data_IF_159963073248
#
_entry.id   IF_159963073248
#
_cell.length_a   1.000
_cell.length_b   1.000
_cell.length_c   1.000
_cell.angle_alpha   90.00
_cell.angle_beta   90.00
_cell.angle_gamma   90.00
#
_symmetry.space_group_name_H-M   'P 1'
#
loop_
_entity.id
_entity.type
_entity.pdbx_description
1 polymer ?
#
# COMPACT_ATOMS: atom_id res chain seq x y z
N UNK A 1 3.83 35.68 -25.22
CA UNK A 1 3.73 35.13 -23.55
C UNK A 1 4.12 33.16 -24.31
N UNK A 2 5.15 33.20 -23.83
CA UNK A 2 5.27 31.56 -23.76
C UNK A 2 4.68 31.01 -22.95
N UNK A 3 4.32 30.02 -22.87
CA UNK A 3 3.12 29.21 -21.45
C UNK A 3 3.98 28.88 -20.79
N UNK A 4 4.42 29.25 -19.38
CA UNK A 4 5.15 28.86 -18.52
C UNK A 4 4.84 27.01 -18.65
N UNK A 5 6.48 26.37 -19.31
CA UNK A 5 5.79 25.07 -18.92
C UNK A 5 6.16 24.58 -17.67
N UNK A 6 4.94 24.38 -16.97
CA UNK A 6 5.46 23.75 -15.37
C UNK A 6 6.21 22.29 -15.65
N UNK A 7 7.52 22.36 -15.87
CA UNK A 7 7.99 20.89 -15.57
C UNK A 7 8.41 20.67 -14.17
N UNK A 8 7.26 19.43 -13.77
CA UNK A 8 7.65 18.90 -12.67
C UNK A 8 8.96 18.07 -12.27
N UNK A 9 9.32 18.06 -11.60
CA UNK A 9 10.81 17.37 -11.66
C UNK A 9 10.57 14.95 -11.82
N UNK A 10 10.94 14.76 -12.29
CA UNK A 10 10.92 13.82 -13.17
C UNK A 10 10.97 12.99 -11.89
N UNK A 11 10.28 12.30 -10.82
CA UNK A 11 10.41 11.88 -9.91
C UNK A 11 9.36 11.29 -9.83
N UNK A 12 9.60 9.18 -9.69
CA UNK A 12 8.78 8.40 -9.82
C UNK A 12 8.24 8.42 -8.51
N UNK A 13 8.61 9.39 -7.81
CA UNK A 13 7.83 8.82 -6.39
C UNK A 13 6.69 9.78 -6.30
N UNK A 14 6.86 11.43 -6.98
CA UNK A 14 5.47 12.19 -6.70
C UNK A 14 4.21 11.36 -7.04
N UNK A 15 3.92 10.83 -7.91
CA UNK A 15 2.92 9.98 -7.92
C UNK A 15 2.56 9.36 -7.16
N UNK A 16 3.34 8.53 -6.33
CA UNK A 16 3.02 7.67 -5.26
C UNK A 16 2.77 8.18 -4.36
N UNK A 17 2.74 9.71 -3.73
CA UNK A 17 2.38 10.13 -2.49
C UNK A 17 1.29 9.96 -1.87
N UNK A 18 0.19 10.06 -2.87
CA UNK A 18 -1.35 9.66 -1.92
C UNK A 18 -1.31 8.30 -1.98
N UNK A 19 -1.09 7.48 -2.80
CA UNK A 19 -1.30 5.98 -2.45
C UNK A 19 -0.32 5.43 -0.85
N UNK A 20 0.94 5.89 -0.99
CA UNK A 20 1.38 6.02 0.28
C UNK A 20 0.91 6.06 1.45
N UNK A 21 0.35 7.43 1.55
CA UNK A 21 -0.32 7.92 2.69
C UNK A 21 -1.27 7.33 2.77
N UNK A 22 -2.79 6.46 1.73
CA UNK A 22 -3.58 5.66 1.80
C UNK A 22 -3.67 4.58 2.72
N UNK A 23 -2.29 3.86 1.63
CA UNK A 23 -1.95 2.43 2.50
C UNK A 23 -1.65 2.49 3.74
N UNK A 24 -0.42 3.30 3.64
CA UNK A 24 0.20 3.80 5.46
C UNK A 24 -0.97 3.73 6.21
N UNK A 25 -2.01 5.13 5.95
CA UNK A 25 -2.73 5.16 7.04
C UNK A 25 -3.90 3.60 7.36
N UNK A 26 -4.24 3.24 6.55
CA UNK A 26 -5.21 1.89 6.24
C UNK A 26 -4.23 0.62 7.24
N UNK A 27 -2.56 0.60 7.20
CA UNK A 27 -1.95 -0.17 8.01
C UNK A 27 -1.78 0.31 9.45
N UNK A 28 -1.75 1.24 9.30
CA UNK A 28 -1.92 2.34 11.23
C UNK A 28 -2.97 2.02 11.50
N UNK A 29 -4.16 1.92 10.91
CA UNK A 29 -5.70 1.58 11.78
C UNK A 29 -5.83 0.18 11.67
N UNK A 30 -5.22 -0.89 10.93
CA UNK A 30 -5.38 -2.37 11.36
C UNK A 30 -4.38 -2.53 12.15
N UNK A 31 -3.24 -2.21 12.16
CA UNK A 31 -2.15 -3.10 12.53
C UNK A 31 -2.06 -3.14 14.08
N UNK A 32 -2.30 -2.09 14.99
CA UNK A 32 -2.00 -2.19 16.27
C UNK A 32 -3.71 -3.02 16.40
N UNK A 33 -4.60 -2.70 15.86
CA UNK A 33 -5.80 -3.78 16.05
C UNK A 33 -5.20 -5.36 16.19
N UNK A 34 -4.46 -5.47 15.17
CA UNK A 34 -4.12 -6.78 15.48
C UNK A 34 -2.66 -7.76 15.81
N UNK A 35 -2.09 -6.30 16.23
CA UNK A 35 -0.76 -6.55 17.35
C UNK A 35 -0.88 -6.63 18.54
N UNK A 36 -2.27 -5.46 19.05
CA UNK A 36 -2.15 -5.28 20.57
C UNK A 36 -3.73 -5.43 20.97
N UNK A 37 -4.14 -5.94 19.96
CA UNK A 37 -6.36 -6.17 20.06
C UNK A 37 -6.70 -5.44 20.53
N UNK A 38 -6.52 -4.10 20.05
CA UNK A 38 -7.12 -2.77 20.92
C UNK A 38 -7.38 -1.57 19.71
N UNK A 39 -8.47 -1.06 19.04
CA UNK A 39 -9.48 -1.76 19.89
C UNK A 39 -9.91 -3.00 19.98
N UNK A 40 -10.69 -3.19 20.49
CA UNK A 40 -11.25 -4.89 20.89
C UNK A 40 -12.08 -4.82 19.42
N UNK A 41 -11.90 -6.19 18.72
CA UNK A 41 -12.77 -6.30 17.51
C UNK A 41 -14.17 -6.40 17.99
N UNK A 42 -15.11 -5.55 17.15
CA UNK A 42 -16.75 -5.46 17.54
C UNK A 42 -17.27 -5.43 16.32
N UNK A 43 -18.69 -5.55 16.27
CA UNK A 43 -19.18 -4.93 14.85
C UNK A 43 -19.24 -3.56 14.57
N UNK A 44 -18.77 -2.92 15.55
CA UNK A 44 -18.95 -1.76 15.14
C UNK A 44 -17.40 -0.72 15.00
N UNK A 45 -16.19 -1.38 15.49
CA UNK A 45 -15.31 -1.19 15.25
C UNK A 45 -14.95 -2.05 13.80
N UNK A 46 -15.14 -3.26 13.25
CA UNK A 46 -15.17 -3.90 11.70
C UNK A 46 -15.77 -3.06 10.72
N UNK A 47 -16.96 -2.11 10.87
CA UNK A 47 -17.53 -1.44 10.05
C UNK A 47 -16.85 -0.32 9.78
N UNK A 48 -16.45 0.41 10.89
CA UNK A 48 -15.96 1.81 11.16
C UNK A 48 -14.08 1.68 10.04
N UNK A 49 -13.79 0.47 10.83
CA UNK A 49 -12.21 0.01 10.03
C UNK A 49 -12.68 -0.58 8.51
N UNK A 50 -13.54 -1.00 8.03
CA UNK A 50 -14.13 -1.40 6.75
C UNK A 50 -14.37 -0.15 5.81
N UNK A 51 -14.79 1.10 6.29
CA UNK A 51 -14.96 2.21 5.97
C UNK A 51 -13.39 3.08 5.24
N UNK A 52 -12.91 2.89 6.52
CA UNK A 52 -11.39 3.26 6.64
C UNK A 52 -10.79 2.99 5.69
N UNK A 53 -10.55 1.46 5.20
CA UNK A 53 -10.00 0.46 4.34
C UNK A 53 -10.53 1.03 3.16
N UNK A 54 -11.78 1.02 2.35
CA UNK A 54 -12.35 1.26 1.53
C UNK A 54 -11.77 2.71 0.49
N UNK A 55 -11.80 3.81 1.82
CA UNK A 55 -11.10 5.36 1.76
C UNK A 55 -9.80 5.63 1.58
N UNK A 56 -9.24 4.80 2.54
CA UNK A 56 -7.75 5.38 2.74
C UNK A 56 -7.09 4.62 1.61
N UNK A 57 -6.73 3.40 1.77
CA UNK A 57 -5.78 2.10 1.36
C UNK A 57 -6.55 2.04 -0.53
N UNK A 58 -7.79 1.82 -0.36
CA UNK A 58 -8.82 1.27 -1.13
C UNK A 58 -8.87 2.30 -2.40
N UNK A 59 -9.41 3.74 -2.25
CA UNK A 59 -9.29 4.87 -3.31
C UNK A 59 -8.57 5.22 -3.29
N UNK A 60 -7.54 5.57 -2.56
CA UNK A 60 -6.18 6.38 -3.00
C UNK A 60 -5.40 5.37 -3.96
N UNK A 61 -5.30 4.06 -3.73
CA UNK A 61 -4.56 3.69 -4.31
C UNK A 61 -5.22 3.49 -5.99
N UNK A 62 -6.23 2.97 -6.09
CA UNK A 62 -7.01 3.15 -7.54
C UNK A 62 -6.97 4.70 -8.02
N UNK A 63 -7.03 5.14 -7.69
CA UNK A 63 -6.92 6.26 -7.92
C UNK A 63 -5.64 7.01 -8.49
N UNK A 64 -4.43 6.82 -7.66
CA UNK A 64 -2.70 6.82 -7.69
C UNK A 64 -2.97 5.96 -9.10
N UNK A 65 -2.57 4.90 -9.10
CA UNK A 65 -2.54 3.89 -10.05
C UNK A 65 -3.04 3.67 -11.23
N UNK A 66 -3.90 4.07 -11.53
CA UNK A 66 -5.39 4.89 -12.68
C UNK A 66 -4.11 6.11 -13.36
N UNK A 67 -3.59 6.82 -12.40
CA UNK A 67 -3.29 8.05 -12.96
C UNK A 67 -2.02 7.68 -13.42
N UNK A 68 -1.35 7.03 -12.96
CA UNK A 68 0.28 6.22 -13.49
C UNK A 68 0.01 5.73 -14.80
N UNK A 69 -0.96 4.73 -14.91
CA UNK A 69 -1.42 4.30 -15.94
C UNK A 69 -1.52 4.96 -17.08
N UNK A 70 -2.68 6.01 -16.85
CA UNK A 70 -3.08 6.92 -18.20
C UNK A 70 -1.93 7.85 -18.39
N UNK A 71 -0.87 8.19 -17.36
CA UNK A 71 0.49 9.04 -18.06
C UNK A 71 1.09 8.51 -18.29
N UNK A 72 1.30 7.05 -18.02
CA UNK A 72 2.01 6.01 -18.77
C UNK A 72 1.53 5.84 -20.54
N UNK A 73 0.63 5.27 -20.61
CA UNK A 73 -0.10 4.65 -21.95
C UNK A 73 -0.52 5.67 -22.71
N UNK A 74 -1.14 6.99 -22.40
CA UNK A 74 -2.20 8.13 -23.02
C UNK A 74 -1.21 9.38 -23.31
N UNK A 75 -1.04 9.85 -22.26
CA UNK A 75 -0.18 11.07 -22.21
C UNK A 75 0.92 10.44 -22.37
N UNK A 76 1.86 10.00 -22.21
CA UNK A 76 3.26 9.85 -22.54
C UNK A 76 4.16 10.85 -21.59
N UNK A 77 3.66 11.29 -20.37
CA UNK A 77 4.09 11.75 -19.94
C UNK A 77 5.22 11.37 -18.31
N UNK A 78 4.69 10.16 -18.52
CA UNK A 78 5.60 9.15 -17.47
C UNK A 78 6.48 8.75 -17.77
N UNK A 79 7.32 8.03 -17.45
CA UNK A 79 8.36 7.36 -18.26
C UNK A 79 9.20 6.00 -17.09
N UNK A 80 9.65 4.98 -17.90
CA UNK A 80 10.15 4.00 -16.77
C UNK A 80 9.50 2.45 -16.49
N UNK A 81 10.53 1.70 -17.00
CA UNK A 81 9.51 0.29 -15.94
C UNK A 81 9.21 0.23 -14.64
N UNK A 82 10.04 0.85 -13.72
CA UNK A 82 9.66 1.10 -12.11
C UNK A 82 8.20 1.15 -12.14
N UNK A 83 7.83 2.93 -12.78
CA UNK A 83 6.16 3.36 -12.81
C UNK A 83 5.31 2.52 -13.30
N UNK A 84 5.69 1.87 -14.19
CA UNK A 84 4.50 0.90 -14.79
C UNK A 84 3.84 -0.51 -13.75
N UNK A 85 5.13 -0.88 -13.02
CA UNK A 85 5.13 -1.83 -11.90
C UNK A 85 4.27 -1.42 -10.88
N UNK A 86 4.60 0.06 -10.33
CA UNK A 86 3.59 0.60 -9.12
C UNK A 86 2.47 1.22 -9.68
N UNK A 87 2.27 1.58 -11.13
CA UNK A 87 1.09 1.90 -11.91
C UNK A 87 0.18 0.54 -11.75
N UNK A 88 0.47 -0.74 -11.94
CA UNK A 88 -0.50 -1.91 -11.70
C UNK A 88 -0.56 -2.66 -10.18
N UNK A 89 0.11 -1.99 -9.92
CA UNK A 89 0.52 -2.88 -8.23
C UNK A 89 -0.19 -2.18 -7.59
N UNK A 90 -0.05 -0.45 -7.24
CA UNK A 90 -1.34 0.21 -6.56
C UNK A 90 -2.91 -0.03 -7.29
N UNK A 91 -2.78 -0.19 -8.14
CA UNK A 91 -4.78 -0.39 -8.85
C UNK A 91 -5.13 -1.47 -8.63
N UNK A 92 -4.35 -2.79 -8.01
CA UNK A 92 -4.56 -3.92 -7.82
C UNK A 92 -4.51 -4.14 -6.21
N UNK A 93 -4.06 -3.56 -5.53
CA UNK A 93 -3.86 -2.99 -4.24
C UNK A 93 -4.86 -2.50 -3.64
N UNK A 94 -5.77 -1.19 -3.98
CA UNK A 94 -6.74 -0.64 -4.35
C UNK A 94 -7.83 -1.66 -4.37
N UNK A 95 -7.68 -2.48 -5.68
CA UNK A 95 -9.85 -3.81 -5.59
C UNK A 95 -9.28 -4.28 -4.99
N UNK A 96 -8.20 -4.99 -3.81
CA UNK A 96 -8.02 -5.71 -2.70
C UNK A 96 -8.78 -4.90 -1.41
N UNK A 97 -8.18 -3.67 -1.17
CA UNK A 97 -8.68 -3.03 -0.22
C UNK A 97 -10.17 -2.72 -0.14
N UNK A 98 -10.40 -2.16 -1.43
CA UNK A 98 -12.34 -2.25 -1.48
C UNK A 98 -12.69 -3.66 -0.95
N UNK A 99 -12.43 -4.38 -1.57
CA UNK A 99 -13.14 -6.42 -1.04
C UNK A 99 -12.75 -6.41 0.18
N UNK A 100 -11.62 -6.02 0.85
CA UNK A 100 -11.35 -6.28 2.29
C UNK A 100 -12.11 -5.10 3.23
N UNK A 101 -12.43 -4.36 2.83
CA UNK A 101 -13.45 -3.15 3.66
C UNK A 101 -15.12 -3.90 3.68
N UNK A 102 -15.44 -3.93 2.60
CA UNK A 102 -16.41 -4.65 1.86
C UNK A 102 -16.84 -5.78 2.63
N UNK A 103 -15.93 -6.66 3.35
CA UNK A 103 -16.18 -7.86 3.87
C UNK A 103 -16.43 -7.47 5.27
N UNK A 104 -15.13 -6.77 5.37
CA UNK A 104 -15.28 -6.24 7.34
C UNK A 104 -16.51 -5.93 7.36
N UNK A 105 -17.40 -5.08 6.95
CA UNK A 105 -18.33 -4.04 7.13
C UNK A 105 -19.36 -5.29 7.16
N UNK A 106 -19.09 -6.82 5.90
CA UNK A 106 -20.51 -7.41 5.80
C UNK A 106 -20.65 -8.34 6.78
N UNK A 107 -19.24 -8.48 7.35
CA UNK A 107 -18.97 -9.95 8.31
C UNK A 107 -18.68 -10.83 7.32
N UNK A 108 -17.98 -10.88 6.29
CA UNK A 108 -18.08 -11.90 5.49
C UNK A 108 -16.58 -13.12 5.60
N UNK A 109 -16.80 -14.43 4.83
CA UNK A 109 -15.42 -15.04 5.48
C UNK A 109 -14.60 -14.50 4.99
N UNK A 110 -13.29 -14.74 5.72
CA UNK A 110 -11.84 -14.26 5.33
C UNK A 110 -10.96 -15.24 4.84
N UNK A 111 -11.61 -16.86 4.82
CA UNK A 111 -10.54 -17.35 4.11
C UNK A 111 -10.72 -17.31 2.51
N UNK A 112 -11.56 -16.74 2.15
CA UNK A 112 -11.04 -16.88 0.66
C UNK A 112 -10.32 -15.95 0.17
N UNK A 113 -9.92 -14.44 1.03
CA UNK A 113 -8.60 -13.58 1.24
C UNK A 113 -7.57 -14.34 1.56
N UNK A 114 -7.37 -15.19 1.80
CA UNK A 114 -6.01 -15.95 2.63
C UNK A 114 -5.70 -16.87 0.88
N UNK A 115 -6.18 -17.29 0.08
CA UNK A 115 -5.92 -17.93 -1.13
C UNK A 115 -5.90 -16.34 -1.60
N UNK A 116 -6.04 -15.81 -1.98
CA UNK A 116 -5.70 -14.11 -2.70
C UNK A 116 -4.26 -13.58 -2.33
N UNK A 117 -4.57 -13.72 -0.83
CA UNK A 117 -2.50 -14.08 -0.39
C UNK A 117 -1.21 -14.60 -1.12
N UNK A 118 -1.79 -15.82 -1.82
CA UNK A 118 -0.61 -16.00 -2.26
C UNK A 118 -0.42 -15.39 -3.79
N UNK A 119 -1.14 -14.61 -4.76
CA UNK A 119 -1.36 -13.62 -5.53
C UNK A 119 -0.48 -12.42 -5.19
N UNK A 120 -1.27 -11.87 -4.26
CA UNK A 120 -0.43 -10.78 -3.88
C UNK A 120 1.18 -11.12 -3.15
N UNK A 121 1.33 -11.90 -2.30
CA UNK A 121 2.59 -12.01 -1.83
C UNK A 121 3.49 -12.33 -3.18
N UNK A 122 2.95 -13.09 -4.13
CA UNK A 122 4.18 -13.19 -6.05
C UNK A 122 4.14 -12.00 -6.24
N UNK A 123 3.41 -11.29 -5.85
CA UNK A 123 3.32 -9.66 -6.71
C UNK A 123 4.45 -8.60 -5.88
N UNK A 124 3.94 -9.15 -4.45
CA UNK A 124 5.01 -8.31 -3.22
C UNK A 124 6.33 -8.43 -4.06
N UNK A 125 6.72 -10.19 -4.34
CA UNK A 125 8.12 -10.17 -4.75
C UNK A 125 8.54 -9.46 -6.01
N UNK A 126 7.68 -9.59 -6.55
CA UNK A 126 8.14 -9.04 -7.83
C UNK A 126 8.20 -7.75 -8.27
N UNK A 127 8.03 -6.96 -7.02
CA UNK A 127 7.80 -5.51 -6.92
C UNK A 127 9.38 -5.34 -6.01
N UNK A 128 9.56 -6.34 -4.91
CA UNK A 128 10.85 -6.20 -4.31
C UNK A 128 11.76 -6.54 -5.55
N UNK A 129 11.58 -7.25 -6.38
CA UNK A 129 12.77 -7.54 -7.47
C UNK A 129 12.71 -6.51 -8.54
N UNK A 130 11.62 -5.76 -8.58
CA UNK A 130 11.75 -4.35 -9.66
C UNK A 130 12.49 -3.49 -9.14
N UNK A 131 12.05 -3.29 -7.96
CA UNK A 131 12.98 -1.74 -7.47
C UNK A 131 14.00 -2.02 -6.86
N UNK A 132 14.44 -3.27 -6.29
CA UNK A 132 15.57 -3.49 -6.20
C UNK A 132 16.73 -3.80 -6.94
N UNK A 133 16.41 -3.89 -8.22
CA UNK A 133 17.55 -3.53 -9.39
C UNK A 133 17.34 -2.54 -10.22
N UNK A 134 16.43 -1.81 -9.99
CA UNK A 134 17.19 -0.23 -10.27
C UNK A 134 17.71 0.55 -8.93
N UNK A 135 17.86 0.13 -8.06
CA UNK A 135 18.50 0.56 -6.85
C UNK A 135 17.65 1.65 -5.98
N UNK A 136 16.10 1.75 -6.36
CA UNK A 136 15.06 2.04 -5.39
C UNK A 136 14.84 1.32 -4.28
N UNK A 137 15.85 1.36 -3.05
CA UNK A 137 15.55 0.81 -1.78
C UNK A 137 14.80 1.27 -0.92
N UNK A 138 14.57 2.10 -0.69
CA UNK A 138 13.08 2.66 -0.13
C UNK A 138 11.69 2.02 -0.49
N UNK A 139 11.55 1.59 -2.01
CA UNK A 139 10.25 0.99 -2.64
C UNK A 139 10.61 -0.29 -1.92
N UNK A 140 11.86 -0.86 -2.45
CA UNK A 140 12.41 -2.27 -2.57
C UNK A 140 12.05 -2.65 -0.92
N UNK A 141 12.21 -1.81 0.26
CA UNK A 141 11.77 -1.94 1.40
C UNK A 141 10.55 -1.76 1.88
N UNK A 142 9.62 -1.15 1.50
CA UNK A 142 8.27 -1.26 1.25
C UNK A 142 7.37 -2.40 0.96
N UNK A 143 8.22 -2.96 -0.31
CA UNK A 143 7.85 -4.44 -0.63
C UNK A 143 8.18 -5.56 0.07
N UNK A 144 9.51 -5.64 1.01
CA UNK A 144 9.63 -6.65 1.85
C UNK A 144 8.65 -6.41 3.02
N UNK A 145 8.37 -5.69 3.57
CA UNK A 145 7.28 -5.43 4.32
C UNK A 145 5.97 -5.56 3.98
N UNK A 146 5.40 -6.11 2.76
CA UNK A 146 4.02 -6.16 2.25
C UNK A 146 4.27 -7.52 1.97
N UNK A 147 5.96 -8.25 1.77
CA UNK A 147 5.57 -9.90 1.28
C UNK A 147 5.56 -10.28 3.07
N UNK A 148 6.19 -9.69 4.00
CA UNK A 148 5.59 -9.91 5.46
C UNK A 148 4.15 -10.10 5.63
N UNK A 149 3.30 -9.16 5.33
CA UNK A 149 2.28 -8.97 5.95
C UNK A 149 1.28 -9.69 5.19
N UNK A 150 1.11 -10.15 3.70
CA UNK A 150 0.93 -11.21 2.93
C UNK A 150 1.13 -12.93 3.32
N UNK A 151 2.57 -12.87 3.85
CA UNK A 151 2.88 -14.32 4.45
C UNK A 151 2.11 -14.60 5.59
N UNK A 152 2.03 -13.65 6.60
CA UNK A 152 1.11 -13.88 8.14
C UNK A 152 -0.22 -13.91 7.67
N UNK A 153 -0.45 -12.94 6.81
CA UNK A 153 -2.26 -12.76 6.13
C UNK A 153 -2.55 -14.07 5.99
N UNK A 154 -2.12 -14.47 5.07
CA UNK A 154 -2.27 -16.04 4.43
C UNK A 154 -2.74 -16.79 5.80
N UNK A 155 -1.75 -17.55 6.71
CA UNK A 155 -2.39 -17.64 7.75
C UNK A 155 -3.03 -17.04 8.78
N UNK A 156 -3.27 -16.19 8.84
CA UNK A 156 -4.49 -15.39 9.73
C UNK A 156 -5.43 -15.25 9.11
N UNK A 157 -5.77 -15.93 7.92
CA UNK A 157 -7.23 -15.83 7.52
C UNK A 157 -7.57 -17.11 7.37
N UNK A 158 -6.87 -18.34 7.45
CA UNK A 158 -7.29 -19.58 7.39
C UNK A 158 -7.32 -19.92 9.27
N UNK A 159 -6.92 -19.07 10.06
CA UNK A 159 -6.79 -19.58 11.73
C UNK A 159 -5.79 -20.19 11.86
N UNK A 160 -4.39 -20.54 11.21
CA UNK A 160 -3.92 -20.94 11.45
C UNK A 160 -2.69 -20.34 12.21
N UNK A 161 -1.97 -21.57 13.31
CA UNK A 161 -0.87 -20.69 14.32
C UNK A 161 -1.44 -19.55 14.91
N UNK A 162 -2.91 -19.48 15.33
CA UNK A 162 -3.26 -18.42 15.90
C UNK A 162 -2.77 -18.17 17.67
N UNK A 163 -2.37 -17.49 17.98
CA UNK A 163 -2.54 -16.12 17.96
C UNK A 163 -1.09 -15.06 17.20
N UNK A 164 -0.39 -16.34 17.13
CA UNK A 164 1.59 -15.88 16.10
C UNK A 164 0.82 -14.98 14.72
N UNK A 165 0.07 -16.06 14.08
CA UNK A 165 0.07 -15.34 12.92
C UNK A 165 -0.90 -13.63 12.97
N UNK A 166 -1.54 -13.94 13.74
CA UNK A 166 -2.14 -12.60 13.72
C UNK A 166 -1.18 -11.32 14.09
N UNK A 167 -0.82 -11.39 15.41
CA UNK A 167 -0.03 -10.32 15.44
C UNK A 167 1.55 -10.41 14.58
N UNK A 168 1.28 -11.11 13.82
CA UNK A 168 2.65 -11.14 12.80
C UNK A 168 2.09 -9.98 11.75
N UNK A 169 0.83 -10.38 11.65
CA UNK A 169 0.22 -9.67 10.36
C UNK A 169 0.26 -7.53 11.46
N UNK A 170 -0.22 -7.83 12.58
CA UNK A 170 -0.42 -6.90 13.21
C UNK A 170 1.15 -6.00 13.02
N UNK A 171 2.22 -6.72 13.24
CA UNK A 171 3.54 -6.21 13.28
C UNK A 171 4.17 -5.70 11.57
N UNK A 172 3.93 -6.48 10.98
CA UNK A 172 4.47 -6.28 9.73
C UNK A 172 3.16 -5.02 9.01
N UNK A 173 2.25 -5.01 9.32
CA UNK A 173 1.42 -3.67 8.67
C UNK A 173 1.63 -2.60 9.77
N UNK A 174 1.91 -2.57 10.75
CA UNK A 174 2.52 -1.60 12.12
C UNK A 174 3.84 -1.07 11.87
N UNK A 175 4.76 -1.34 11.01
CA UNK A 175 6.08 -1.15 10.44
C UNK A 175 6.03 -0.60 9.08
N UNK A 176 5.25 -1.27 8.12
CA UNK A 176 4.93 -0.94 6.78
C UNK A 176 4.05 0.40 6.94
N UNK A 177 3.24 0.56 7.57
CA UNK A 177 2.57 1.22 7.51
C UNK A 177 3.40 2.68 8.01
N UNK A 178 4.00 2.69 9.16
CA UNK A 178 5.53 3.69 9.57
C UNK A 178 6.07 3.95 8.43
N UNK A 179 6.99 2.99 7.71
CA UNK A 179 7.87 3.00 6.91
C UNK A 179 6.83 3.72 5.37
N UNK A 180 5.59 3.92 5.21
CA UNK A 180 5.04 4.17 4.30
C UNK A 180 4.64 5.98 4.53
N UNK A 181 4.32 6.35 5.96
CA UNK A 181 4.12 7.81 6.45
C UNK A 181 5.61 8.85 6.23
N UNK A 182 6.51 7.74 6.62
CA UNK A 182 8.20 8.57 6.09
C UNK A 182 8.23 8.82 4.83
N UNK A 183 7.97 7.56 4.02
CA UNK A 183 8.17 7.82 2.51
C UNK A 183 7.11 8.93 2.07
N UNK A 184 6.08 9.04 2.39
CA UNK A 184 4.98 9.75 1.89
C UNK A 184 5.84 11.79 2.69
N UNK A 185 6.14 11.79 3.95
CA UNK A 185 7.16 12.94 3.94
C UNK A 185 7.49 13.08 3.38
N UNK A 186 8.67 12.30 3.07
CA UNK A 186 10.32 12.19 2.34
C UNK A 186 9.68 13.00 1.10
N UNK A 187 8.60 12.55 0.49
CA UNK A 187 8.06 12.75 -0.86
C UNK A 187 8.30 14.26 -1.18
N UNK A 188 6.93 14.36 0.31
CA UNK A 188 6.23 16.44 0.32
C UNK A 188 7.81 17.50 0.49
N UNK A 189 8.15 16.65 1.72
CA UNK A 189 9.46 17.32 2.31
C UNK A 189 10.55 18.09 0.72
N UNK A 190 11.36 16.71 0.15
CA UNK A 190 11.99 17.25 -1.12
C UNK A 190 11.45 17.88 -2.30
N UNK A 191 10.05 17.75 -2.59
CA UNK A 191 9.45 18.60 -3.39
C UNK A 191 9.33 19.83 -2.76
N UNK A 192 8.91 20.04 -1.52
CA UNK A 192 8.06 21.23 -1.11
C UNK A 192 9.67 22.34 -0.69
N UNK A 193 10.20 22.29 0.16
CA UNK A 193 11.08 22.48 0.99
C UNK A 193 12.58 21.98 0.23
N UNK A 194 12.81 21.75 -0.46
CA UNK A 194 14.12 20.94 -1.30
C UNK A 194 15.12 19.95 -0.06
N UNK A 195 14.44 19.18 0.96
CA UNK A 195 15.12 18.07 1.64
C UNK A 195 15.95 17.19 0.63
N UNK A 196 16.58 16.32 1.47
CA UNK A 196 17.49 15.09 0.64
C UNK A 196 17.11 14.41 1.20
N UNK A 197 15.89 14.04 1.74
CA UNK A 197 15.52 12.53 2.66
C UNK A 197 15.76 11.38 1.68
N UNK A 198 16.16 10.29 2.26
CA UNK A 198 16.20 9.07 0.94
C UNK A 198 14.95 8.44 0.37
N UNK A 199 14.53 8.54 -0.48
CA UNK A 199 13.39 8.36 -1.50
C UNK A 199 13.73 7.22 -2.51
#
# INVERSE_FOLDING_TARGET
MTPATFAFPISTYIPLGIAFFGLGTGYLIFGPQELFGWPKPSESVNWTNGWWGIWMPGFCQILNGTFILIGLSWFQVFHGAPLYAAGVITTVFGIHWLALGAIRIRGGDLRPNGFMCIAFFLLCVLGFIVFASVGDWPVAVLFAGLIGVYFTEFFASFGLFMPLSMKGLGFFHTITGAWLMYLTYAIVLNYAIKTHLPL
#
